data_IF_835558068867
#
_entry.id   IF_835558068867
#
_cell.length_a   1.000
_cell.length_b   1.000
_cell.length_c   1.000
_cell.angle_alpha   90.00
_cell.angle_beta   90.00
_cell.angle_gamma   90.00
#
_symmetry.space_group_name_H-M   'P 1'
#
loop_
_entity.id
_entity.type
_entity.pdbx_description
1 polymer ?
#
# COMPACT_ATOMS: atom_id res chain seq x y z
N UNK A 1 -2.32 -23.30 -3.27
CA UNK A 1 -2.69 -22.34 -2.40
C UNK A 1 -4.02 -21.57 -2.78
N UNK A 2 -4.89 -22.31 -1.95
CA UNK A 2 -6.52 -21.92 -2.46
C UNK A 2 -6.53 -19.95 -1.08
N UNK A 3 -6.06 -19.11 -2.18
CA UNK A 3 -6.02 -17.61 -1.38
C UNK A 3 -7.59 -17.01 -1.36
N UNK A 4 -7.89 -17.51 0.14
CA UNK A 4 -9.37 -16.51 -0.19
C UNK A 4 -9.01 -15.27 -0.40
N UNK A 5 -9.57 -14.95 -1.32
CA UNK A 5 -9.62 -13.37 -2.18
C UNK A 5 -10.42 -12.77 -1.52
N UNK A 6 -9.65 -11.92 -0.60
CA UNK A 6 -9.85 -10.48 0.21
C UNK A 6 -10.06 -9.24 -0.51
N UNK A 7 -10.45 -8.12 0.17
CA UNK A 7 -10.48 -6.82 -0.50
C UNK A 7 -9.24 -6.36 -0.75
N UNK A 8 -7.78 -6.75 0.07
CA UNK A 8 -6.73 -6.48 -0.32
C UNK A 8 -6.34 -7.32 -1.43
N UNK A 9 -6.59 -8.44 -1.69
CA UNK A 9 -5.56 -8.71 -2.72
C UNK A 9 -6.57 -8.11 -4.13
N UNK A 10 -8.25 -8.11 -3.98
CA UNK A 10 -8.46 -7.58 -5.10
C UNK A 10 -7.94 -6.05 -5.28
N UNK A 11 -7.41 -5.04 -4.28
CA UNK A 11 -7.09 -3.75 -4.90
C UNK A 11 -5.86 -3.96 -5.29
N UNK A 12 -5.13 -5.18 -5.21
CA UNK A 12 -3.73 -5.03 -5.83
C UNK A 12 -4.18 -5.68 -7.17
N UNK A 13 -5.22 -6.68 -7.61
CA UNK A 13 -5.35 -6.90 -8.83
C UNK A 13 -5.92 -6.33 -9.86
N UNK A 14 -6.99 -5.13 -9.31
CA UNK A 14 -7.42 -4.13 -9.76
C UNK A 14 -6.85 -2.94 -10.33
N UNK A 15 -5.91 -2.82 -9.84
CA UNK A 15 -5.15 -1.64 -9.96
C UNK A 15 -4.19 -1.87 -11.04
N UNK A 16 -4.40 -1.07 -12.36
CA UNK A 16 -3.59 -0.91 -13.69
C UNK A 16 -1.81 -1.15 -14.04
N UNK A 17 -1.53 -1.27 -12.96
CA UNK A 17 0.34 -1.67 -12.74
C UNK A 17 0.43 -2.21 -11.18
N UNK A 18 1.92 -2.71 -11.81
CA UNK A 18 2.56 -3.72 -10.35
C UNK A 18 2.50 -2.55 -9.65
N UNK A 19 3.20 -1.52 -9.88
CA UNK A 19 3.90 0.38 -9.13
C UNK A 19 2.31 1.19 -8.99
N UNK A 20 2.49 1.39 -8.02
CA UNK A 20 1.83 2.83 -7.12
C UNK A 20 2.99 3.95 -6.66
N UNK A 21 2.31 4.55 -7.77
CA UNK A 21 3.26 6.23 -7.13
C UNK A 21 3.12 6.57 -6.21
N UNK A 22 3.66 7.33 -5.66
CA UNK A 22 3.50 8.07 -3.70
C UNK A 22 2.24 8.87 -4.14
N UNK A 23 2.21 9.60 -4.95
CA UNK A 23 1.08 10.32 -5.32
C UNK A 23 -0.09 9.63 -4.88
N UNK A 24 -0.35 8.36 -6.32
CA UNK A 24 -1.37 7.66 -6.44
C UNK A 24 -1.57 6.60 -4.91
N UNK A 25 -0.92 6.96 -4.15
CA UNK A 25 -1.40 5.70 -3.15
C UNK A 25 -2.62 5.86 -2.09
N UNK A 26 -3.00 7.83 -2.66
CA UNK A 26 -4.49 8.06 -1.96
C UNK A 26 -5.69 7.24 -2.63
N UNK A 27 -5.18 7.09 -4.22
CA UNK A 27 -5.95 6.64 -5.17
C UNK A 27 -6.41 5.18 -4.53
N UNK A 28 -5.15 4.70 -4.51
CA UNK A 28 -5.22 3.10 -4.43
C UNK A 28 -5.53 2.73 -3.23
N UNK A 29 -5.48 3.59 -2.47
CA UNK A 29 -6.05 3.19 -0.65
C UNK A 29 -7.51 3.37 -0.46
N UNK A 30 -8.67 3.77 -1.61
CA UNK A 30 -9.49 4.04 -1.66
C UNK A 30 -9.54 6.10 -0.61
N UNK A 31 -8.44 6.08 -0.55
CA UNK A 31 -8.55 7.62 0.26
C UNK A 31 -8.48 7.26 1.95
N UNK A 32 -7.88 6.31 2.14
CA UNK A 32 -7.50 5.99 3.54
C UNK A 32 -5.92 6.48 4.28
N UNK A 33 -5.09 6.39 3.04
CA UNK A 33 -3.40 7.01 3.40
C UNK A 33 -2.77 7.90 2.62
N UNK A 34 -2.37 8.47 2.56
CA UNK A 34 -1.19 9.43 1.71
C UNK A 34 0.09 8.63 1.57
N UNK A 35 0.68 9.12 0.52
CA UNK A 35 2.17 8.80 0.26
C UNK A 35 2.77 9.74 1.42
N UNK A 36 2.32 10.48 1.97
CA UNK A 36 3.12 11.09 2.99
C UNK A 36 3.19 10.37 4.07
N UNK A 37 1.93 9.77 4.35
CA UNK A 37 2.03 8.95 5.40
C UNK A 37 3.12 8.01 5.53
N UNK A 38 3.12 6.84 4.31
CA UNK A 38 4.51 6.38 4.26
C UNK A 38 5.99 6.72 4.50
N UNK A 39 5.72 8.11 3.42
CA UNK A 39 7.19 8.57 4.02
C UNK A 39 7.58 9.25 5.59
N UNK A 40 6.72 9.21 5.90
CA UNK A 40 6.80 10.01 7.51
C UNK A 40 6.50 8.58 8.06
N UNK A 41 6.08 7.47 7.86
CA UNK A 41 6.68 6.59 8.78
C UNK A 41 7.97 5.74 8.37
N UNK A 42 8.35 5.98 7.18
CA UNK A 42 9.79 5.31 6.86
C UNK A 42 10.63 6.24 7.26
N UNK A 43 10.81 7.61 7.30
CA UNK A 43 11.10 8.53 8.00
C UNK A 43 11.58 8.18 9.71
N UNK A 44 10.59 7.39 10.49
CA UNK A 44 10.39 7.16 11.91
C UNK A 44 10.93 5.64 12.08
N UNK A 45 11.17 4.92 10.82
CA UNK A 45 12.22 3.89 10.84
C UNK A 45 11.04 3.13 10.79
N UNK A 46 9.76 3.07 11.25
CA UNK A 46 8.67 2.03 10.92
C UNK A 46 8.66 1.02 9.78
N UNK A 47 7.64 -0.23 9.64
CA UNK A 47 7.30 -0.98 8.86
C UNK A 47 6.24 -0.23 7.92
N UNK A 48 7.34 0.00 6.48
CA UNK A 48 6.06 0.46 5.33
C UNK A 48 6.38 -0.55 4.00
N UNK A 49 5.33 -0.23 3.11
CA UNK A 49 5.95 -1.44 1.94
C UNK A 49 6.95 -1.24 1.49
N UNK A 50 6.92 -2.22 0.61
CA UNK A 50 8.06 -2.19 -0.54
C UNK A 50 8.03 -1.00 -1.20
N UNK A 51 9.28 -0.07 -1.58
CA UNK A 51 9.64 0.66 -2.11
C UNK A 51 10.35 0.82 -3.19
N UNK A 52 10.47 1.72 -4.09
CA UNK A 52 11.32 1.58 -5.19
C UNK A 52 11.45 3.26 -6.03
N UNK A 53 12.41 3.49 -5.88
CA UNK A 53 12.72 4.79 -6.55
C UNK A 53 12.88 4.96 -8.05
N UNK A 54 12.43 5.87 -8.71
CA UNK A 54 12.83 6.22 -10.05
C UNK A 54 13.17 7.33 -9.66
N UNK A 55 14.25 7.47 -10.41
CA UNK A 55 14.60 9.08 -10.64
C UNK A 55 14.36 10.13 -8.92
N UNK A 56 13.80 11.04 -8.95
CA UNK A 56 13.45 11.91 -7.82
C UNK A 56 11.79 11.19 -7.36
N UNK A 57 11.13 10.23 -7.86
CA UNK A 57 10.20 9.82 -7.51
C UNK A 57 10.23 8.33 -6.63
N UNK A 58 9.58 8.36 -5.97
CA UNK A 58 9.27 6.72 -5.25
C UNK A 58 7.95 6.51 -5.26
N UNK A 59 7.79 4.83 -5.25
CA UNK A 59 6.69 4.16 -5.85
C UNK A 59 6.48 2.98 -5.04
N UNK A 60 5.45 2.24 -5.05
CA UNK A 60 5.55 1.14 -3.57
C UNK A 60 4.98 -0.16 -4.79
N UNK A 61 5.21 -0.94 -4.29
CA UNK A 61 5.11 -2.61 -5.18
C UNK A 61 3.25 -2.39 -4.26
N UNK A 62 3.00 -3.04 -5.43
CA UNK A 62 1.09 -2.83 -5.21
C UNK A 62 0.54 -4.06 -4.38
N UNK A 63 1.35 -5.33 -4.67
CA UNK A 63 0.88 -6.67 -3.82
C UNK A 63 1.51 -5.92 -2.60
N UNK A 64 2.73 -5.46 -2.28
CA UNK A 64 3.26 -5.23 -0.97
C UNK A 64 2.75 -4.13 -0.49
N UNK A 65 1.65 -3.14 -1.17
CA UNK A 65 1.18 -1.88 -0.11
C UNK A 65 0.04 -2.21 -0.02
N UNK A 66 -0.86 -3.37 -0.46
CA UNK A 66 -1.78 -3.93 -0.08
C UNK A 66 -1.38 -5.07 1.05
N UNK A 67 -1.12 -5.97 0.79
CA UNK A 67 -0.68 -6.64 2.48
C UNK A 67 0.06 -5.62 3.53
N UNK A 68 0.23 -4.87 2.93
CA UNK A 68 0.71 -3.60 4.18
C UNK A 68 -0.54 -2.96 5.00
N UNK A 69 -1.46 -2.66 4.27
CA UNK A 69 -2.80 -2.47 4.78
C UNK A 69 -3.60 -3.59 5.30
N UNK A 70 -3.48 -4.61 5.02
CA UNK A 70 -4.21 -5.25 5.34
C UNK A 70 -3.56 -5.94 7.10
N UNK A 71 -2.12 -5.69 6.86
CA UNK A 71 -1.64 -6.26 8.40
C UNK A 71 -1.92 -4.71 9.40
N UNK A 72 -2.83 -3.98 8.91
CA UNK A 72 -2.47 -2.96 10.15
C UNK A 72 -4.23 -2.50 10.14
N UNK A 73 -4.88 -4.09 9.56
CA UNK A 73 -6.41 -3.63 9.60
C UNK A 73 -6.67 -4.35 11.07
N UNK A 74 -7.32 -3.63 12.22
CA UNK A 74 -7.77 -4.15 13.47
C UNK A 74 -9.55 -4.20 12.85
N UNK A 75 -9.96 -5.43 13.48
CA UNK A 75 -11.14 -5.58 12.75
C UNK A 75 -11.98 -4.19 14.34
N UNK A 76 -12.80 -3.67 13.36
CA UNK A 76 -13.19 -2.56 13.96
C UNK A 76 -14.15 -2.95 15.09
N UNK A 77 -14.66 -2.50 16.29
CA UNK A 77 -15.15 -2.51 17.30
C UNK A 77 -14.89 -4.23 17.85
N UNK A 78 -14.37 -4.57 19.36
CA UNK A 78 -15.11 -5.27 20.12
C UNK A 78 -15.10 -4.41 21.76
#
# INVERSE_FOLDING_TARGET
MNTAQDIFTDMAEKWPSPLVAAPEVKKFSGGIITGKTLQNLASLKQPVPESIKVGTKRAYVAVSLAAWLRNRTRKGGE
#
